data_IF_916439972522
#
_entry.id   IF_916439972522
#
_cell.length_a   1.000
_cell.length_b   1.000
_cell.length_c   1.000
_cell.angle_alpha   90.00
_cell.angle_beta   90.00
_cell.angle_gamma   90.00
#
_symmetry.space_group_name_H-M   'P 1'
#
loop_
_entity.id
_entity.type
_entity.pdbx_description
1 polymer ?
#
# COMPACT_ATOMS: atom_id res chain seq x y z
N UNK A 1 -3.81 5.30 -13.83
CA UNK A 1 -4.58 5.49 -12.40
C UNK A 1 -5.63 5.01 -11.61
N UNK A 2 -5.74 4.02 -10.82
CA UNK A 2 -6.64 3.09 -10.43
C UNK A 2 -7.42 3.83 -9.65
N UNK A 3 -8.90 3.52 -9.72
CA UNK A 3 -9.93 4.00 -9.38
C UNK A 3 -10.98 3.99 -8.48
N UNK A 4 -10.20 2.44 -8.18
CA UNK A 4 -11.23 0.68 -7.63
C UNK A 4 -10.37 0.04 -6.60
N UNK A 5 -10.87 -1.11 -6.74
CA UNK A 5 -10.48 -1.84 -6.23
C UNK A 5 -9.11 -2.84 -7.37
N UNK A 6 -8.29 -3.89 -7.06
CA UNK A 6 -7.62 -4.60 -8.00
C UNK A 6 -6.73 -5.39 -7.47
N UNK A 7 -6.16 -6.20 -7.67
CA UNK A 7 -5.50 -7.06 -7.06
C UNK A 7 -3.74 -6.81 -8.39
N UNK A 8 -2.47 -6.83 -7.80
CA UNK A 8 -1.84 -7.11 -8.97
C UNK A 8 -0.39 -8.15 -8.39
N UNK A 9 -0.39 -9.11 -9.42
CA UNK A 9 1.16 -9.77 -9.08
C UNK A 9 1.98 -9.83 -10.30
N UNK A 10 2.70 -9.10 -10.10
CA UNK A 10 3.88 -8.39 -10.29
C UNK A 10 5.37 -9.64 -10.42
N UNK A 11 5.74 -9.98 -11.76
CA UNK A 11 7.16 -10.41 -11.59
C UNK A 11 8.35 -10.19 -11.25
N UNK A 12 9.18 -10.74 -10.24
CA UNK A 12 10.43 -10.21 -9.91
C UNK A 12 10.87 -9.50 -10.78
N UNK A 13 11.56 -8.07 -11.15
CA UNK A 13 12.28 -7.02 -11.88
C UNK A 13 13.11 -6.54 -10.99
N UNK A 14 14.31 -6.93 -10.72
CA UNK A 14 15.09 -5.63 -9.75
C UNK A 14 15.50 -4.67 -10.38
N UNK A 15 16.41 -4.92 -11.96
CA UNK A 15 16.19 -3.62 -12.55
C UNK A 15 15.20 -2.61 -13.20
N UNK A 16 14.06 -3.02 -13.10
CA UNK A 16 12.57 -2.29 -13.19
C UNK A 16 11.89 -2.42 -12.09
N UNK A 17 11.80 -1.93 -11.25
CA UNK A 17 10.84 -1.58 -10.31
C UNK A 17 9.84 -1.12 -10.42
N UNK A 18 8.49 -1.54 -10.27
CA UNK A 18 7.16 -1.72 -10.13
C UNK A 18 6.46 -0.32 -9.40
N UNK A 19 6.14 0.58 -10.46
CA UNK A 19 5.46 1.81 -9.61
C UNK A 19 4.06 2.05 -9.95
N UNK A 20 3.20 2.30 -8.77
CA UNK A 20 1.88 2.08 -9.24
C UNK A 20 1.33 3.70 -8.40
N UNK A 21 0.95 4.25 -9.39
CA UNK A 21 -0.14 5.75 -8.71
C UNK A 21 -1.20 5.76 -8.68
N UNK A 22 -1.98 6.17 -7.41
CA UNK A 22 -3.15 5.98 -6.90
C UNK A 22 -3.39 7.63 -6.33
N UNK A 23 -4.69 7.45 -5.93
CA UNK A 23 -4.77 8.05 -4.82
C UNK A 23 -3.71 8.62 -3.56
N UNK A 24 -2.67 7.79 -3.35
CA UNK A 24 -1.45 7.63 -2.82
C UNK A 24 -0.60 6.97 -3.55
N UNK A 25 1.18 6.88 -3.63
CA UNK A 25 2.11 6.64 -4.22
C UNK A 25 2.61 5.59 -3.62
N UNK A 26 2.61 4.12 -4.76
CA UNK A 26 2.97 2.97 -4.12
C UNK A 26 4.46 2.89 -5.11
N UNK A 27 5.46 3.03 -3.86
CA UNK A 27 6.86 2.68 -4.78
C UNK A 27 7.49 1.91 -4.39
N UNK A 28 7.53 1.28 -5.88
CA UNK A 28 8.52 -0.07 -5.86
C UNK A 28 8.00 -0.87 -4.73
N UNK A 29 7.42 -2.33 -5.89
CA UNK A 29 7.33 -3.65 -5.82
C UNK A 29 8.73 -4.20 -6.46
N UNK A 30 8.59 -5.41 -6.02
CA UNK A 30 9.45 -6.47 -6.80
C UNK A 30 9.06 -8.15 -6.56
N UNK A 31 8.96 -8.45 -7.27
CA UNK A 31 8.05 -9.38 -7.15
C UNK A 31 7.14 -10.29 -5.80
N UNK A 32 5.99 -9.46 -6.59
CA UNK A 32 5.40 -9.24 -5.14
C UNK A 32 3.65 -9.40 -5.86
N UNK A 33 2.69 -9.78 -4.41
CA UNK A 33 1.46 -9.52 -4.95
C UNK A 33 1.20 -9.03 -4.22
N UNK A 34 -0.29 -8.33 -4.30
CA UNK A 34 -1.03 -7.29 -3.30
C UNK A 34 -2.00 -6.72 -3.62
N UNK A 35 -3.07 -6.37 -2.86
CA UNK A 35 -4.32 -6.07 -3.13
C UNK A 35 -4.29 -4.73 -2.82
N UNK A 36 -5.60 -3.84 -3.51
CA UNK A 36 -5.81 -2.31 -3.19
C UNK A 36 -7.26 -2.56 -3.39
N UNK A 37 -7.97 -1.77 -2.39
CA UNK A 37 -9.22 -1.59 -1.41
C UNK A 37 -9.60 -0.47 -1.26
N UNK A 38 -10.59 0.32 -1.93
CA UNK A 38 -11.31 1.25 -1.74
C UNK A 38 -12.61 0.78 -0.30
N UNK A 39 -12.47 1.40 0.34
CA UNK A 39 -13.71 1.10 1.93
C UNK A 39 -14.83 2.18 1.45
N UNK A 40 -16.07 1.69 1.84
CA UNK A 40 -17.22 2.10 1.53
C UNK A 40 -17.00 3.71 2.36
N UNK A 41 -16.60 4.17 3.37
CA UNK A 41 -16.18 5.31 4.37
C UNK A 41 -15.50 6.35 3.38
N UNK A 42 -14.74 5.79 2.59
CA UNK A 42 -13.41 6.04 1.83
C UNK A 42 -12.41 6.40 2.00
N UNK A 43 -11.49 4.84 2.94
CA UNK A 43 -10.81 4.67 3.56
C UNK A 43 -10.28 3.69 2.59
N UNK A 44 -9.03 3.36 2.29
CA UNK A 44 -8.36 3.02 1.01
C UNK A 44 -7.25 1.62 2.14
N UNK A 45 -7.68 0.67 1.25
CA UNK A 45 -6.84 -0.19 2.43
C UNK A 45 -5.59 -1.18 1.14
N UNK A 46 -4.26 -0.92 1.92
CA UNK A 46 -3.48 -1.62 0.90
C UNK A 46 -2.31 -2.96 1.61
N UNK A 47 -3.33 -4.51 1.29
CA UNK A 47 -2.42 -5.53 1.67
C UNK A 47 -1.58 -6.35 0.93
N UNK A 48 -0.47 -7.03 1.37
CA UNK A 48 0.42 -7.87 0.89
C UNK A 48 0.20 -9.34 1.01
N UNK A 49 0.57 -10.02 0.11
CA UNK A 49 0.14 -11.50 -0.29
C UNK A 49 1.91 -12.17 -0.45
N UNK A 50 2.40 -11.74 -0.99
CA UNK A 50 3.82 -11.86 -1.30
C UNK A 50 4.88 -10.61 -1.68
N UNK A 51 6.13 -11.39 -1.20
CA UNK A 51 7.04 -10.49 -1.24
C UNK A 51 6.78 -8.86 -0.37
N UNK A 52 7.74 -7.86 -0.81
CA UNK A 52 8.08 -6.41 -0.03
C UNK A 52 7.11 -5.43 -1.09
N UNK A 53 6.40 -4.60 -0.50
CA UNK A 53 5.88 -3.52 -1.21
C UNK A 53 6.38 -2.05 -0.02
N UNK A 54 6.56 -1.21 -0.46
CA UNK A 54 6.91 0.03 0.41
C UNK A 54 5.82 1.06 -0.37
N UNK A 55 4.98 1.45 0.50
CA UNK A 55 3.83 2.61 0.42
C UNK A 55 3.62 4.13 1.03
N UNK A 56 3.93 5.02 0.00
CA UNK A 56 4.08 6.37 0.58
C UNK A 56 2.51 7.31 0.42
N UNK A 57 2.45 7.90 1.31
CA UNK A 57 1.43 8.78 1.11
C UNK A 57 1.73 10.27 0.32
N UNK A 58 0.31 10.71 -0.15
CA UNK A 58 1.35 12.13 -0.57
C UNK A 58 0.45 13.02 0.12
N UNK A 59 0.33 13.25 1.58
CA UNK A 59 -0.26 14.25 2.44
C UNK A 59 0.51 15.68 2.12
N UNK A 60 -0.23 16.54 2.38
CA UNK A 60 0.38 17.65 1.87
C UNK A 60 1.11 17.99 3.45
N UNK A 61 0.46 17.76 4.77
CA UNK A 61 0.46 18.40 5.96
C UNK A 61 2.19 18.69 6.49
N UNK A 62 2.55 19.79 7.55
CA UNK A 62 3.80 19.64 6.97
C UNK A 62 4.05 18.97 8.95
N UNK A 63 2.62 18.67 9.43
CA UNK A 63 2.35 18.20 10.85
C UNK A 63 3.72 16.55 10.79
N UNK A 64 2.76 15.98 9.71
CA UNK A 64 3.78 14.10 9.84
C UNK A 64 5.78 14.59 9.46
N UNK A 65 5.98 14.26 10.76
CA UNK A 65 7.23 13.95 10.22
C UNK A 65 7.94 13.15 9.35
N UNK A 66 9.01 13.41 8.29
CA UNK A 66 9.14 12.71 6.83
C UNK A 66 8.82 11.04 7.29
N UNK A 67 9.68 10.58 8.74
CA UNK A 67 9.65 9.15 8.57
C UNK A 67 7.80 8.68 8.71
N UNK A 68 6.91 9.23 9.04
CA UNK A 68 5.79 8.73 9.12
C UNK A 68 5.02 8.69 7.72
N UNK A 69 6.01 8.80 6.43
CA UNK A 69 5.00 9.04 5.25
C UNK A 69 5.48 7.99 4.39
N UNK A 70 5.99 6.89 5.00
CA UNK A 70 6.78 5.74 4.21
C UNK A 70 6.20 4.46 5.29
N UNK A 71 5.54 3.48 4.63
CA UNK A 71 5.64 2.03 5.28
C UNK A 71 6.18 0.66 4.56
N UNK A 72 7.01 0.11 5.10
CA UNK A 72 7.27 -1.17 4.71
C UNK A 72 5.94 -2.21 4.41
N UNK A 73 5.66 -2.85 3.68
CA UNK A 73 4.64 -3.94 3.91
C UNK A 73 5.32 -5.31 3.18
N UNK A 74 5.51 -5.83 4.24
CA UNK A 74 5.16 -7.79 4.20
C UNK A 74 4.11 -8.69 3.56
N UNK A 75 4.77 -9.80 3.52
CA UNK A 75 3.09 -10.77 3.56
C UNK A 75 2.61 -10.80 4.69
N UNK A 76 1.49 -10.80 4.71
CA UNK A 76 0.34 -10.72 6.08
C UNK A 76 0.04 -9.26 6.43
N UNK A 77 0.51 -8.57 6.03
CA UNK A 77 0.66 -6.91 6.35
C UNK A 77 -0.36 -6.24 5.80
N UNK A 78 -1.16 -5.44 6.25
CA UNK A 78 -1.84 -4.06 5.53
C UNK A 78 -1.32 -3.25 5.97
N UNK A 79 -1.88 -1.81 5.62
CA UNK A 79 -2.01 -0.40 5.71
C UNK A 79 -3.13 0.44 5.28
N UNK A 80 -4.13 0.81 6.19
CA UNK A 80 -5.33 1.70 5.32
C UNK A 80 -4.88 2.87 5.76
N UNK A 81 -5.24 3.87 4.67
CA UNK A 81 -5.07 5.17 4.21
C UNK A 81 -6.49 5.85 5.02
N UNK A 82 -6.64 7.06 5.69
CA UNK A 82 -7.99 7.87 6.02
C UNK A 82 -7.72 9.36 5.56
N UNK A 83 -8.06 9.26 4.23
CA UNK A 83 -7.64 10.79 3.82
C UNK A 83 -8.75 11.56 4.12
N UNK A 84 -9.44 11.74 5.16
CA UNK A 84 -10.24 13.09 6.00
C UNK A 84 -9.07 13.12 6.90
N UNK A 85 -8.64 12.59 7.74
CA UNK A 85 -8.25 12.65 8.96
C UNK A 85 -6.21 12.57 8.47
N UNK A 86 -5.76 12.32 7.49
CA UNK A 86 -4.93 12.72 7.04
C UNK A 86 -4.07 11.29 7.56
N UNK A 87 -4.36 10.40 7.84
CA UNK A 87 -3.51 9.25 8.56
C UNK A 87 -3.38 8.00 8.06
N UNK A 88 -2.27 6.87 8.88
CA UNK A 88 -2.15 5.75 7.80
C UNK A 88 -1.95 4.80 8.88
N UNK A 89 -2.98 3.79 8.97
CA UNK A 89 -2.55 2.91 9.95
C UNK A 89 -2.53 1.28 9.19
N UNK A 90 -1.05 1.05 10.52
CA UNK A 90 -0.57 -0.59 9.67
C UNK A 90 -1.25 -2.02 10.81
N UNK A 91 -1.34 -2.88 10.00
CA UNK A 91 -1.94 -3.76 10.56
C UNK A 91 -1.55 -5.23 10.13
N UNK A 92 -2.39 -6.70 10.92
CA UNK A 92 -2.76 -7.88 9.81
C UNK A 92 -3.85 -7.74 8.77
N UNK A 93 -3.37 -8.01 8.08
CA UNK A 93 -4.78 -8.70 7.38
C UNK A 93 -5.38 -9.64 8.27
N UNK A 94 -7.04 -9.69 8.02
CA UNK A 94 -7.97 -10.08 8.58
C UNK A 94 -7.80 -11.46 7.98
N UNK A 95 -7.45 -12.34 7.07
CA UNK A 95 -7.80 -13.29 6.79
C UNK A 95 -5.56 -13.65 5.95
N UNK A 96 -4.81 -13.84 7.30
CA UNK A 96 -3.41 -14.52 6.65
C UNK A 96 -3.61 -15.62 5.78
N UNK A 97 -2.75 -15.01 4.99
CA UNK A 97 -2.40 -16.60 3.69
C UNK A 97 -0.58 -17.28 4.57
N UNK A 98 -0.99 -19.02 4.59
CA UNK A 98 0.32 -19.66 4.91
C UNK A 98 0.75 -19.13 3.43
N UNK A 99 2.45 -19.21 3.06
CA UNK A 99 3.00 -18.51 2.31
C UNK A 99 4.16 -19.80 2.40
#
# INVERSE_FOLDING_TARGET
MLKGNGFFSITPNKAKPFLVYSDYIIKKVVGTSFSIRRKQEGSIEVSVVTGIVKVQNNFESAVTSEKNREVTLTPNKKVTFFPKNETMLTGLVDQPVII
#
